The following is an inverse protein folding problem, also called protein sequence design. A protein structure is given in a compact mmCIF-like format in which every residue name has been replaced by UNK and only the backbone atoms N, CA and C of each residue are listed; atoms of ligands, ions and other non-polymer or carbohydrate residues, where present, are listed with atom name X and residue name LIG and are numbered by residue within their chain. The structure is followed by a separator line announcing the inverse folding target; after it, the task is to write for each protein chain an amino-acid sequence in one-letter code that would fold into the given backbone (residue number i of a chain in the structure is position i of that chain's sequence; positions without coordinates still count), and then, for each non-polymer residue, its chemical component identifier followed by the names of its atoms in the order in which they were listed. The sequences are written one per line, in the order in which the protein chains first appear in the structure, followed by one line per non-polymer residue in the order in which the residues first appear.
data_IF_996889301736
#
_entry.id   IF_996889301736
#
_cell.length_a   1.000
_cell.length_b   1.000
_cell.length_c   1.000
_cell.angle_alpha   90.00
_cell.angle_beta   90.00
_cell.angle_gamma   90.00
#
_symmetry.space_group_name_H-M   'P 1'
#
loop_
_entity.id
_entity.type
_entity.pdbx_description
1 polymer ?
#
# COMPACT_ATOMS: atom_id res chain seq x y z
N UNK A 1 0.30 -5.57 -6.89
CA UNK A 1 -0.24 -6.21 -8.10
C UNK A 1 -0.11 -5.91 -9.09
N UNK A 2 -0.27 -6.80 -9.94
CA UNK A 2 0.32 -7.29 -11.08
C UNK A 2 -1.12 -7.10 -11.85
N UNK A 3 -0.83 -6.55 -13.62
CA UNK A 3 -1.94 -6.70 -14.38
C UNK A 3 -1.31 -7.68 -15.45
N UNK A 4 -2.22 -9.04 -15.28
CA UNK A 4 -2.17 -9.81 -15.91
C UNK A 4 -2.35 -10.28 -17.54
N UNK A 5 -2.82 -9.14 -17.98
CA UNK A 5 -2.72 -8.99 -19.41
C UNK A 5 -1.35 -8.38 -20.02
N UNK A 6 -0.86 -7.49 -19.18
CA UNK A 6 0.61 -7.27 -19.41
C UNK A 6 1.70 -7.95 -19.30
N UNK A 7 1.78 -9.01 -17.94
CA UNK A 7 2.70 -10.14 -17.71
C UNK A 7 1.54 -11.48 -16.92
N UNK A 8 1.76 -12.16 -18.18
CA UNK A 8 0.60 -12.91 -18.13
C UNK A 8 1.38 -14.24 -17.61
N UNK A 9 2.54 -14.36 -17.62
CA UNK A 9 3.04 -15.54 -16.62
C UNK A 9 3.58 -15.69 -15.71
N UNK A 10 2.91 -16.27 -14.70
CA UNK A 10 2.91 -16.17 -13.15
C UNK A 10 4.86 -16.38 -12.68
N UNK A 11 5.26 -16.90 -13.95
CA UNK A 11 6.87 -17.02 -13.37
C UNK A 11 7.70 -15.83 -13.22
N UNK A 12 6.85 -14.58 -14.27
CA UNK A 12 7.74 -13.62 -14.46
C UNK A 12 7.38 -12.34 -13.08
N UNK A 13 6.53 -12.53 -11.99
CA UNK A 13 6.30 -11.62 -11.39
C UNK A 13 6.59 -11.59 -9.93
N UNK A 14 6.92 -10.69 -9.24
CA UNK A 14 7.87 -10.20 -7.77
C UNK A 14 6.95 -11.13 -7.03
N UNK A 15 7.48 -11.99 -6.21
CA UNK A 15 7.05 -12.95 -5.35
C UNK A 15 7.31 -12.11 -3.42
N UNK A 16 8.65 -10.95 -4.42
CA UNK A 16 8.87 -10.22 -2.88
C UNK A 16 8.98 -8.60 -3.18
N UNK A 17 9.28 -8.14 -2.04
CA UNK A 17 9.27 -6.69 -2.09
C UNK A 17 10.82 -6.60 -2.90
N UNK A 18 11.38 -7.38 -2.07
CA UNK A 18 12.88 -7.23 -2.76
C UNK A 18 13.34 -7.88 -4.59
N UNK A 19 12.41 -7.98 -4.97
CA UNK A 19 12.37 -8.61 -6.45
C UNK A 19 12.20 -7.15 -7.05
N UNK A 20 11.91 -6.05 -6.67
CA UNK A 20 11.27 -5.18 -7.40
C UNK A 20 12.43 -4.05 -7.73
N UNK A 21 13.82 -4.45 -7.68
CA UNK A 21 14.87 -3.97 -7.81
C UNK A 21 15.65 -4.53 -9.18
N UNK A 22 15.07 -6.13 -9.29
CA UNK A 22 15.63 -6.86 -10.21
C UNK A 22 15.51 -5.94 -11.93
N UNK A 23 16.19 -5.94 -12.35
CA UNK A 23 16.62 -5.55 -13.75
C UNK A 23 15.93 -5.75 -14.78
N UNK A 24 15.09 -6.95 -14.42
CA UNK A 24 13.97 -7.60 -16.10
C UNK A 24 12.76 -6.92 -15.59
N UNK A 25 12.19 -5.72 -14.94
CA UNK A 25 11.43 -4.89 -14.84
C UNK A 25 11.96 -3.47 -15.25
N UNK A 26 13.10 -3.23 -15.69
CA UNK A 26 13.14 -1.93 -16.32
C UNK A 26 12.79 -1.84 -17.93
N UNK A 27 12.39 -2.61 -18.18
CA UNK A 27 11.58 -2.37 -20.14
C UNK A 27 10.12 -1.95 -19.60
N UNK A 28 9.70 -2.90 -18.35
CA UNK A 28 8.21 -2.44 -18.51
C UNK A 28 8.38 -2.10 -16.77
N UNK A 29 8.41 -0.75 -16.57
CA UNK A 29 8.49 0.23 -15.58
C UNK A 29 7.23 -0.25 -14.78
N UNK A 30 7.53 -0.15 -13.13
CA UNK A 30 7.08 -0.29 -11.83
C UNK A 30 5.99 0.98 -11.49
N UNK A 31 5.21 0.90 -11.21
CA UNK A 31 4.13 2.06 -10.69
C UNK A 31 4.03 2.12 -9.75
N UNK A 32 4.67 3.53 -9.18
CA UNK A 32 5.34 3.76 -7.96
C UNK A 32 4.52 5.01 -7.36
N UNK A 33 4.53 5.79 -6.23
CA UNK A 33 3.99 7.11 -6.28
C UNK A 33 4.86 8.11 -5.14
N UNK A 34 4.89 9.46 -5.54
CA UNK A 34 5.69 10.51 -4.58
C UNK A 34 5.73 10.26 -3.44
N UNK A 35 6.73 10.39 -2.64
CA UNK A 35 6.46 10.27 -0.96
C UNK A 35 6.08 11.34 -0.24
N UNK A 36 6.65 12.45 -1.10
CA UNK A 36 6.35 13.64 -0.43
C UNK A 36 4.80 14.80 -1.01
N UNK A 37 4.33 13.57 -1.69
CA UNK A 37 2.60 13.96 -2.59
C UNK A 37 2.17 12.92 -1.22
N UNK A 38 2.27 11.73 -1.46
CA UNK A 38 1.07 10.67 -1.13
C UNK A 38 1.64 9.90 0.17
N UNK A 39 0.65 10.10 1.10
CA UNK A 39 1.13 9.29 2.26
C UNK A 39 0.86 7.53 1.71
N UNK A 40 0.51 7.19 1.46
CA UNK A 40 0.77 6.04 0.78
C UNK A 40 2.33 5.66 0.19
N UNK A 41 2.59 6.42 -1.03
CA UNK A 41 4.28 5.98 -1.22
C UNK A 41 4.80 6.78 -0.30
N UNK A 42 4.87 7.76 0.77
CA UNK A 42 5.61 7.12 2.23
C UNK A 42 5.44 5.88 2.75
N UNK A 43 4.74 5.87 3.28
CA UNK A 43 4.24 4.33 3.65
C UNK A 43 4.99 3.37 2.86
N UNK A 44 4.59 3.27 1.37
CA UNK A 44 5.54 2.07 0.92
C UNK A 44 7.46 2.25 1.22
N UNK A 45 7.24 3.50 0.89
CA UNK A 45 8.84 3.66 0.44
C UNK A 45 9.32 2.83 2.10
N UNK A 46 9.07 3.59 3.34
CA UNK A 46 9.38 3.74 4.13
C UNK A 46 9.14 2.25 5.08
N UNK A 47 8.48 1.46 4.35
CA UNK A 47 8.67 -0.05 4.78
C UNK A 47 9.46 -0.86 3.93
N UNK A 48 9.54 -0.59 2.82
CA UNK A 48 10.74 -0.96 2.10
C UNK A 48 11.97 -0.91 2.29
N UNK A 49 12.24 0.42 2.50
CA UNK A 49 13.43 0.79 3.52
C UNK A 49 13.52 0.24 4.79
N UNK A 50 12.62 0.12 5.90
CA UNK A 50 12.84 -0.44 6.91
C UNK A 50 13.71 -2.42 6.28
N UNK A 51 13.29 -2.48 6.12
CA UNK A 51 13.35 -4.46 5.14
C UNK A 51 14.82 -4.24 4.62
N UNK A 52 15.15 -3.40 3.33
CA UNK A 52 16.51 -3.03 2.92
C UNK A 52 17.51 -1.83 2.74
N UNK A 53 17.01 -1.03 3.35
CA UNK A 53 17.68 0.31 3.82
C UNK A 53 17.28 1.20 2.10
N UNK A 54 17.59 2.48 2.48
CA UNK A 54 17.66 3.58 1.45
C UNK A 54 18.39 2.98 -0.05
N UNK A 55 19.39 2.72 -0.09
CA UNK A 55 20.16 1.97 -1.11
C UNK A 55 19.39 1.65 -2.24
N UNK A 56 18.72 0.45 -1.70
CA UNK A 56 17.67 0.08 -2.54
C UNK A 56 16.55 0.21 -2.88
N UNK A 57 15.99 1.02 -2.34
CA UNK A 57 15.26 2.20 -2.79
C UNK A 57 15.66 2.81 -4.11
N UNK A 58 16.90 2.95 -3.69
CA UNK A 58 17.20 3.85 -5.16
C UNK A 58 17.57 2.90 -6.31
N UNK A 59 17.99 1.59 -6.38
CA UNK A 59 18.05 0.69 -7.35
C UNK A 59 16.57 0.24 -7.75
N UNK A 60 15.84 0.15 -6.80
CA UNK A 60 14.37 -0.15 -7.24
C UNK A 60 13.39 1.00 -8.17
N UNK A 61 13.96 2.40 -7.66
CA UNK A 61 13.39 3.42 -8.63
C UNK A 61 14.58 3.49 -10.08
N UNK A 62 15.45 2.92 -10.24
CA UNK A 62 15.34 2.66 -11.53
C UNK A 62 14.24 2.03 -12.64
N UNK A 63 13.56 0.89 -11.52
CA UNK A 63 12.59 0.28 -12.66
C UNK A 63 11.41 0.97 -12.15
N UNK A 64 11.17 2.55 -11.75
CA UNK A 64 9.70 2.41 -11.37
C UNK A 64 9.40 3.66 -12.20
N UNK A 65 8.00 3.80 -12.54
CA UNK A 65 7.56 5.43 -13.28
C UNK A 65 7.06 5.86 -11.65
N UNK A 66 7.55 6.89 -11.32
CA UNK A 66 7.11 7.83 -10.01
C UNK A 66 6.03 8.92 -10.29
N UNK A 67 4.52 8.27 -10.07
CA UNK A 67 3.49 8.87 -10.19
C UNK A 67 3.10 10.48 -9.39
N UNK A 68 2.38 11.36 -9.48
CA UNK A 68 2.00 12.26 -8.48
C UNK A 68 1.21 12.18 -7.30
N UNK A 69 0.02 10.75 -7.14
CA UNK A 69 -0.09 10.12 -5.95
C UNK A 69 -0.92 8.93 -5.96
N UNK A 70 -1.59 8.17 -5.10
CA UNK A 70 -1.47 6.67 -4.93
C UNK A 70 -3.01 6.77 -6.08
N UNK A 71 -3.52 7.76 -6.57
CA UNK A 71 -5.06 7.37 -7.11
C UNK A 71 -4.44 7.01 -8.74
N UNK A 72 -3.59 8.08 -9.14
CA UNK A 72 -2.89 7.69 -10.73
C UNK A 72 -1.48 6.43 -10.41
N UNK A 73 -1.39 6.11 -9.45
CA UNK A 73 -0.64 4.96 -9.50
C UNK A 73 -1.76 3.40 -9.53
N UNK A 74 -2.75 3.93 -8.47
CA UNK A 74 -3.86 2.49 -8.86
C UNK A 74 -4.25 2.10 -10.40
N UNK A 75 -4.60 3.14 -10.95
CA UNK A 75 -5.32 3.53 -12.08
C UNK A 75 -4.40 2.82 -12.91
N UNK A 76 -2.95 3.42 -13.34
CA UNK A 76 -1.92 2.86 -13.91
C UNK A 76 -1.64 1.33 -13.54
N UNK A 77 -2.13 0.38 -12.57
CA UNK A 77 -2.04 -0.61 -12.98
C UNK A 77 -3.29 -1.72 -13.39
N UNK A 78 -3.99 -1.50 -12.78
CA UNK A 78 -5.60 -1.32 -13.24
C UNK A 78 -5.77 -1.37 -14.93
N UNK A 79 -5.66 -0.32 -15.59
CA UNK A 79 -5.79 0.19 -16.88
C UNK A 79 -5.04 -0.33 -17.80
N UNK A 80 -3.44 -1.35 -16.92
CA UNK A 80 -2.62 -1.92 -17.91
C UNK A 80 -1.39 -1.07 -18.26
N UNK A 81 -1.46 0.35 -17.77
CA UNK A 81 -0.64 1.54 -18.31
C UNK A 81 1.21 1.02 -17.44
N UNK A 82 1.71 0.21 -16.66
CA UNK A 82 2.40 -0.40 -15.99
C UNK A 82 1.86 -2.04 -15.60
N UNK A 83 2.69 -2.89 -15.59
CA UNK A 83 2.60 -4.27 -15.66
C UNK A 83 2.53 -4.46 -13.74
N UNK A 84 2.80 -3.89 -13.36
CA UNK A 84 3.40 -3.92 -11.85
C UNK A 84 3.18 -2.82 -11.03
N UNK A 85 2.78 -2.61 -9.60
CA UNK A 85 2.52 -1.46 -8.84
C UNK A 85 2.07 -1.80 -7.41
N UNK A 86 1.87 -0.88 -6.89
CA UNK A 86 1.44 -1.14 -5.62
C UNK A 86 -0.30 -0.89 -5.26
N UNK A 87 -1.52 -1.31 -4.37
CA UNK A 87 -2.50 -1.47 -4.44
C UNK A 87 -3.15 -1.31 -2.90
N UNK A 88 -3.97 -0.81 -2.35
CA UNK A 88 -4.60 -0.91 -1.33
C UNK A 88 -5.82 -2.37 -1.47
N UNK A 89 -5.07 -3.36 -0.66
CA UNK A 89 -5.97 -4.57 -0.60
C UNK A 89 -7.21 -4.91 -0.41
N UNK A 90 -8.34 -4.12 -0.08
CA UNK A 90 -9.63 -3.43 -0.70
C UNK A 90 -10.23 -3.00 -1.47
N UNK A 91 -8.97 -2.25 -2.54
CA UNK A 91 -9.26 -2.23 -3.70
C UNK A 91 -9.01 -3.24 -4.90
N UNK A 92 -7.66 -3.72 -4.90
CA UNK A 92 -7.90 -4.72 -5.50
C UNK A 92 -8.52 -5.78 -5.71
N UNK A 93 -9.11 -6.36 -4.45
CA UNK A 93 -10.42 -7.27 -4.27
C UNK A 93 -10.99 -6.80 -4.69
N UNK A 94 -12.04 -5.75 -4.93
CA UNK A 94 -13.07 -4.80 -5.64
C UNK A 94 -12.79 -5.66 -7.00
N UNK A 95 -11.26 -5.17 -7.85
CA UNK A 95 -10.84 -5.44 -8.85
C UNK A 95 -11.01 -6.98 -9.39
N UNK A 96 -10.63 -7.71 -8.59
CA UNK A 96 -11.18 -9.16 -8.58
C UNK A 96 -12.31 -9.66 -9.04
N UNK A 97 -13.21 -8.93 -7.62
CA UNK A 97 -14.77 -9.36 -7.64
C UNK A 97 -15.01 -9.07 -9.37
N UNK A 98 -15.02 -7.63 -9.77
CA UNK A 98 -15.21 -7.22 -10.96
C UNK A 98 -14.35 -7.83 -12.39
N UNK A 99 -13.94 -9.04 -12.32
CA UNK A 99 -13.39 -9.60 -13.05
C UNK A 99 -12.31 -9.04 -13.60
N UNK A 100 -11.68 -8.04 -13.06
CA UNK A 100 -10.54 -7.29 -14.09
C UNK A 100 -9.11 -8.19 -14.29
N UNK A 101 -8.34 -8.28 -15.06
CA UNK A 101 -6.89 -8.69 -15.42
C UNK A 101 -5.98 -8.24 -14.51
N UNK A 102 -6.05 -8.52 -12.95
CA UNK A 102 -5.36 -8.17 -11.54
C UNK A 102 -5.25 -9.13 -11.00
N UNK A 103 -4.18 -9.42 -10.53
CA UNK A 103 -3.96 -10.72 -9.44
C UNK A 103 -3.10 -9.65 -8.23
N UNK A 104 -3.18 -10.27 -7.32
CA UNK A 104 -2.75 -9.58 -5.81
C UNK A 104 -1.81 -10.44 -5.60
N UNK A 105 -0.36 -9.93 -5.29
CA UNK A 105 0.93 -10.70 -4.44
C UNK A 105 1.05 -10.17 -3.39
N UNK A 106 1.00 -10.92 -2.38
CA UNK A 106 1.36 -10.67 -0.88
C UNK A 106 3.03 -11.17 -0.43
N UNK A 107 3.87 -9.87 -0.32
CA UNK A 107 5.54 -10.18 -0.57
C UNK A 107 5.71 -11.30 0.64
N UNK A 108 5.91 -12.24 0.35
CA UNK A 108 6.91 -13.34 1.58
C UNK A 108 7.83 -12.56 2.12
N UNK A 109 8.65 -11.92 2.01
CA UNK A 109 9.55 -11.15 3.03
C UNK A 109 8.88 -9.85 3.78
N UNK A 110 7.79 -9.89 3.44
CA UNK A 110 6.98 -8.32 4.34
C UNK A 110 5.77 -7.79 3.73
N UNK A 111 4.37 -8.16 4.20
CA UNK A 111 3.60 -7.34 4.16
C UNK A 111 3.50 -6.09 4.58
N UNK A 112 2.69 -4.68 3.75
CA UNK A 112 2.69 -3.81 4.40
C UNK A 112 1.20 -3.60 5.23
N UNK A 113 1.67 -3.36 6.70
CA UNK A 113 0.01 -3.27 7.17
C UNK A 113 0.69 -1.74 8.06
N UNK A 114 -0.94 -1.16 7.49
CA UNK A 114 -1.16 0.07 8.44
C UNK A 114 -2.25 0.00 9.11
N UNK A 115 -2.54 1.12 10.30
CA UNK A 115 -3.99 1.04 10.83
C UNK A 115 -4.02 2.54 10.73
N UNK A 116 -5.46 2.17 9.93
CA UNK A 116 -6.81 3.94 10.24
C UNK A 116 -7.07 3.78 11.51
N UNK A 117 -6.99 5.51 11.74
CA UNK A 117 -7.65 5.98 12.83
C UNK A 117 -8.68 7.03 12.61
N UNK A 118 -9.34 7.03 13.32
CA UNK A 118 -10.17 8.54 13.60
C UNK A 118 -9.58 8.87 14.72
N UNK A 119 -10.04 9.85 14.47
CA UNK A 119 -9.49 11.16 15.96
C UNK A 119 -10.47 12.75 15.30
N UNK A 120 -10.27 13.18 16.96
CA UNK A 120 -11.40 14.28 16.70
C UNK A 120 -10.57 15.94 16.68
N UNK A 121 -10.62 16.63 15.59
CA UNK A 121 -9.85 17.77 15.83
C UNK A 121 -9.84 18.42 16.77
N UNK A 122 -8.71 19.07 17.40
CA UNK A 122 -8.42 19.80 18.44
C UNK A 122 -9.59 21.28 17.77
N UNK A 123 -10.75 21.50 18.90
CA UNK A 123 -11.20 22.48 18.91
C UNK A 123 -12.41 22.52 18.18
N UNK A 124 -12.77 21.24 17.62
CA UNK A 124 -13.93 20.78 16.90
C UNK A 124 -15.24 21.98 17.08
N UNK A 125 -16.03 22.23 16.33
CA UNK A 125 -16.58 23.12 16.91
C UNK A 125 -18.31 22.21 17.25
N UNK A 126 -18.80 20.94 17.00
CA UNK A 126 -19.41 20.44 17.38
C UNK A 126 -18.69 18.70 17.92
N UNK A 127 -18.20 19.19 19.49
CA UNK A 127 -17.18 18.08 20.34
C UNK A 127 -17.75 16.89 20.54
N UNK A 128 -19.36 17.61 20.45
CA UNK A 128 -20.36 16.43 21.26
C UNK A 128 -20.54 15.56 20.28
N UNK A 129 -21.18 15.72 18.95
CA UNK A 129 -21.45 14.97 18.24
C UNK A 129 -20.35 14.08 17.36
N UNK A 130 -18.86 15.14 17.52
CA UNK A 130 -17.84 14.08 16.73
C UNK A 130 -17.11 13.05 17.69
N UNK A 131 -17.97 12.59 19.21
CA UNK A 131 -17.42 12.12 19.96
C UNK A 131 -18.77 11.04 20.15
N UNK A 132 -19.94 11.43 19.54
CA UNK A 132 -21.28 10.31 19.43
C UNK A 132 -20.53 9.33 18.23
N UNK A 133 -20.28 10.02 17.53
CA UNK A 133 -19.56 9.73 16.06
C UNK A 133 -18.51 8.70 15.98
N UNK A 134 -17.54 9.13 16.79
CA UNK A 134 -16.50 7.85 17.02
C UNK A 134 -16.73 6.79 18.22
N UNK A 135 -17.63 6.98 19.18
CA UNK A 135 -18.28 5.78 20.01
C UNK A 135 -19.21 4.92 19.31
N UNK A 136 -19.85 5.41 18.04
CA UNK A 136 -21.24 4.94 16.96
C UNK A 136 -19.55 4.15 16.67
N UNK A 137 -19.03 4.79 15.36
CA UNK A 137 -18.39 4.19 14.70
C UNK A 137 -17.20 2.59 15.19
N UNK A 138 -16.81 3.33 16.90
CA UNK A 138 -16.28 2.04 17.48
C UNK A 138 -16.97 0.80 17.83
N UNK A 139 -18.38 1.00 17.97
CA UNK A 139 -18.97 0.30 19.07
C UNK A 139 -18.82 -1.31 18.20
N UNK A 140 -18.92 -2.39 18.61
CA UNK A 140 -19.07 -3.77 18.38
C UNK A 140 -19.69 -3.77 16.73
N UNK A 141 -21.04 -3.48 17.60
CA UNK A 141 -22.48 -3.74 17.04
C UNK A 141 -22.46 -2.80 15.27
N UNK A 142 -21.89 -1.68 15.46
CA UNK A 142 -21.43 -0.61 14.19
C UNK A 142 -20.20 -0.97 13.59
N UNK A 143 -19.43 -1.21 14.12
CA UNK A 143 -17.71 -1.08 13.28
C UNK A 143 -18.09 -2.72 12.40
N UNK A 144 -18.52 -3.82 12.30
CA UNK A 144 -18.36 -5.00 11.78
C UNK A 144 -19.28 -4.39 10.55
N UNK A 145 -20.57 -4.33 10.50
CA UNK A 145 -20.95 -3.14 9.56
C UNK A 145 -20.81 -2.37 8.66
N UNK A 146 -19.51 -1.57 9.26
CA UNK A 146 -19.32 -0.26 8.73
C UNK A 146 -17.39 -1.20 7.48
N UNK A 147 -16.57 -2.55 8.53
CA UNK A 147 -15.76 -2.21 8.00
C UNK A 147 -15.96 -3.43 7.14
N UNK A 148 -16.55 -4.04 6.75
CA UNK A 148 -16.90 -5.40 6.18
C UNK A 148 -17.17 -5.24 4.63
N UNK A 149 -18.16 -4.41 4.47
CA UNK A 149 -18.52 -3.94 2.89
C UNK A 149 -17.12 -3.47 1.72
N UNK A 150 -16.51 -2.44 2.94
CA UNK A 150 -15.39 -2.37 2.40
C UNK A 150 -13.59 -2.98 2.40
N UNK A 151 -13.95 -4.43 2.82
CA UNK A 151 -12.64 -5.48 3.02
C UNK A 151 -11.91 -5.09 3.35
N UNK A 152 -11.84 -4.61 4.69
CA UNK A 152 -11.05 -4.48 5.59
C UNK A 152 -10.98 -4.90 6.95
N UNK A 153 -9.85 -5.15 7.50
CA UNK A 153 -9.97 -6.02 8.90
C UNK A 153 -10.09 -4.77 10.05
N UNK A 154 -10.64 -5.17 10.65
CA UNK A 154 -11.10 -4.40 11.98
C UNK A 154 -9.95 -4.80 13.08
N UNK A 155 -9.70 -3.06 13.69
CA UNK A 155 -8.81 -3.26 14.66
C UNK A 155 -9.48 -4.30 16.40
N UNK A 156 -10.58 -4.40 15.95
CA UNK A 156 -11.31 -4.90 17.14
C UNK A 156 -11.18 -6.29 17.33
N UNK A 157 -10.95 -7.18 18.34
CA UNK A 157 -10.59 -8.62 18.49
C UNK A 157 -12.00 -9.12 18.60
N UNK A 158 -13.19 -8.75 18.74
CA UNK A 158 -14.41 -9.30 19.02
C UNK A 158 -15.18 -9.28 17.86
N UNK A 159 -14.29 -8.65 16.85
CA UNK A 159 -15.35 -8.06 15.17
C UNK A 159 -14.69 -9.49 15.02
N UNK A 160 -15.62 -10.28 13.74
CA UNK A 160 -15.71 -11.24 13.18
C UNK A 160 -14.60 -10.56 11.67
N UNK A 161 -13.74 -11.78 11.37
CA UNK A 161 -13.21 -11.50 9.76
C UNK A 161 -14.15 -11.14 8.70
N UNK A 162 -14.00 -10.05 7.78
CA UNK A 162 -14.93 -10.15 7.09
C UNK A 162 -14.71 -11.27 5.78
N UNK A 163 -15.63 -11.99 4.97
CA UNK A 163 -15.43 -13.27 3.89
C UNK A 163 -14.54 -12.99 3.09
N UNK A 164 -13.65 -13.66 2.64
CA UNK A 164 -12.48 -13.53 1.62
C UNK A 164 -10.85 -12.92 2.44
N UNK A 165 -11.40 -12.56 3.32
CA UNK A 165 -9.72 -12.14 4.31
C UNK A 165 -9.22 -13.06 4.95
N UNK A 166 -7.87 -13.20 4.68
CA UNK A 166 -7.04 -13.75 5.09
C UNK A 166 -6.54 -13.09 6.71
N UNK A 167 -6.35 -13.80 7.88
CA UNK A 167 -6.24 -13.12 9.25
C UNK A 167 -4.63 -12.50 9.13
N UNK A 168 -4.40 -11.31 9.97
CA UNK A 168 -3.31 -10.68 9.60
C UNK A 168 -2.27 -11.63 10.29
N UNK A 169 -2.40 -12.32 11.32
CA UNK A 169 -1.45 -13.69 11.55
C UNK A 169 -0.87 -14.23 11.02
N UNK A 170 -1.20 -14.97 9.57
CA UNK A 170 -0.91 -15.25 8.00
C UNK A 170 -0.09 -14.75 7.57
N UNK A 171 0.51 -13.66 7.87
CA UNK A 171 1.40 -12.98 6.96
C UNK A 171 2.53 -13.00 7.67
N UNK A 172 3.96 -12.42 6.89
CA UNK A 172 4.64 -11.75 7.63
C UNK A 172 4.40 -10.45 7.51
N UNK A 173 4.44 -9.52 8.64
CA UNK A 173 4.00 -8.53 8.26
C UNK A 173 5.58 -7.66 8.53
N UNK A 174 5.67 -6.38 7.82
CA UNK A 174 6.79 -5.60 8.30
C UNK A 174 6.66 -4.69 9.12
N UNK A 175 8.00 -4.44 10.30
CA UNK A 175 7.87 -3.66 11.69
C UNK A 175 8.66 -2.91 10.96
N UNK A 176 8.17 -1.61 10.45
CA UNK A 176 8.38 -0.64 10.24
C UNK A 176 9.17 0.43 10.74
N UNK A 177 10.36 1.01 10.65
CA UNK A 177 10.66 2.20 11.47
C UNK A 177 10.16 3.19 11.84
N UNK A 178 9.80 3.81 13.01
CA UNK A 178 8.82 4.80 13.30
C UNK A 178 9.63 6.35 13.42
N UNK A 179 9.79 6.78 11.90
CA UNK A 179 10.43 7.95 11.24
C UNK A 179 9.02 9.07 11.13
N UNK A 180 9.56 9.97 10.96
CA UNK A 180 8.79 11.09 10.85
C UNK A 180 8.29 11.13 9.02
N UNK A 181 7.65 11.53 8.58
CA UNK A 181 6.80 12.13 7.08
C UNK A 181 8.01 12.82 6.68
N UNK A 182 8.84 13.58 7.36
CA UNK A 182 9.96 15.07 6.49
C UNK A 182 11.10 14.26 6.04
N UNK A 183 11.33 13.38 7.33
CA UNK A 183 12.43 11.88 7.17
C UNK A 183 12.32 11.39 5.82
N UNK A 184 11.35 10.58 5.81
CA UNK A 184 10.79 9.82 4.54
C UNK A 184 10.90 10.43 3.63
N UNK A 185 10.72 11.49 3.55
CA UNK A 185 10.56 12.41 1.98
C UNK A 185 11.80 12.71 1.91
N UNK A 186 12.53 13.47 3.16
CA UNK A 186 13.96 13.73 2.31
C UNK A 186 15.02 12.59 1.94
N UNK A 187 14.94 11.34 2.53
CA UNK A 187 15.98 10.45 2.59
C UNK A 187 15.18 10.34 0.80
N UNK A 188 13.91 9.68 0.76
CA UNK A 188 13.35 9.30 -0.88
C UNK A 188 13.59 10.37 -1.62
N UNK A 189 13.74 11.65 -1.76
CA UNK A 189 14.33 12.72 -2.77
C UNK A 189 15.53 12.31 -2.73
N UNK A 190 16.70 12.26 -2.10
CA UNK A 190 18.31 11.86 -1.84
C UNK A 190 18.14 10.48 -2.98
N UNK A 191 17.77 9.41 -2.34
CA UNK A 191 17.72 8.00 -2.94
C UNK A 191 16.98 8.04 -4.43
N UNK A 192 16.04 9.30 -4.89
CA UNK A 192 15.32 9.61 -6.47
C UNK A 192 16.60 10.44 -7.20
N UNK A 193 17.00 11.31 -6.73
CA UNK A 193 18.19 12.07 -7.39
C UNK A 193 19.26 11.24 -7.71
N UNK A 194 20.07 10.51 -6.74
CA UNK A 194 20.54 9.27 -7.04
C UNK A 194 20.14 8.38 -8.25
N UNK A 195 19.43 8.01 -8.24
CA UNK A 195 18.57 7.00 -9.32
C UNK A 195 18.78 7.57 -10.60
N UNK A 196 18.47 8.90 -10.38
CA UNK A 196 18.28 9.81 -11.94
C UNK A 196 19.88 9.80 -12.45
N UNK A 197 20.84 9.81 -11.42
CA UNK A 197 22.26 10.84 -11.80
C UNK A 197 23.00 9.28 -12.40
N UNK A 198 22.58 8.08 -12.91
CA UNK A 198 22.81 6.66 -13.00
C UNK A 198 22.36 6.75 -14.57
#
# INVERSE_FOLDING_TARGET
AVNTDRLPDEADWPKNLGDLADPKYAADKIAFCDPGKSGTGATIANNIASLYGWEYITEMLDNCEVLSGSDPMFDAVKDGTYPIGFVNEDLGLKWLEAGLPIELIYPEDGVINTVDCLSIIKGAKNMDNAKLFIDFFGSPENHAVLVDPILRRSTRTDAPLAEGLTPTTEYNLVDADKISRDDITAQYNTAYEQSRAN
#
